data_IF_490685047834
#
_entry.id   IF_490685047834
#
_cell.length_a   1.000
_cell.length_b   1.000
_cell.length_c   1.000
_cell.angle_alpha   90.00
_cell.angle_beta   90.00
_cell.angle_gamma   90.00
#
_symmetry.space_group_name_H-M   'P 1'
#
loop_
_entity.id
_entity.type
_entity.pdbx_description
1 polymer ?
#
# COMPACT_ATOMS: atom_id res chain seq x y z
N UNK A 1 7.90 23.80 16.02
CA UNK A 1 7.78 25.65 16.25
C UNK A 1 7.90 26.11 14.91
N UNK A 2 7.91 25.72 13.25
CA UNK A 2 7.98 27.00 12.68
C UNK A 2 6.80 27.31 12.26
N UNK A 3 5.25 26.66 12.48
CA UNK A 3 3.66 26.73 12.30
C UNK A 3 3.30 27.43 13.14
N UNK A 4 3.66 27.66 14.16
CA UNK A 4 2.98 28.11 15.19
C UNK A 4 3.14 29.75 14.90
N UNK A 5 4.01 30.59 14.34
CA UNK A 5 4.61 31.48 14.19
C UNK A 5 4.08 32.20 12.87
N UNK A 6 3.60 30.90 11.98
CA UNK A 6 2.53 31.62 10.70
C UNK A 6 1.13 31.86 10.72
N UNK A 7 0.97 31.01 11.91
CA UNK A 7 -0.85 31.26 11.89
C UNK A 7 -0.97 32.26 13.23
N UNK A 8 -0.04 32.91 13.65
CA UNK A 8 0.23 33.56 14.99
C UNK A 8 0.55 35.28 13.89
N UNK A 9 0.95 35.03 12.94
CA UNK A 9 1.67 36.23 11.63
C UNK A 9 0.48 36.25 10.68
N UNK A 10 -0.49 35.45 10.29
CA UNK A 10 -2.12 35.62 9.68
C UNK A 10 -3.15 35.99 10.41
N UNK A 11 -3.05 35.67 11.83
CA UNK A 11 -4.10 36.32 12.48
C UNK A 11 -4.08 37.82 12.94
N UNK A 12 -2.00 38.34 13.05
CA UNK A 12 -1.53 39.88 13.21
C UNK A 12 -2.23 40.56 11.99
N UNK A 13 -1.79 40.23 10.91
CA UNK A 13 -2.82 40.88 9.85
C UNK A 13 -4.30 41.36 9.48
N UNK A 14 -4.63 40.21 10.27
CA UNK A 14 -5.88 39.91 10.05
C UNK A 14 -7.07 41.40 10.56
N UNK A 15 -6.37 41.31 11.65
CA UNK A 15 -6.69 42.19 12.81
C UNK A 15 -6.34 43.55 12.13
N UNK A 16 -5.22 43.75 11.45
CA UNK A 16 -4.38 45.62 11.11
C UNK A 16 -5.25 45.65 9.90
N UNK A 17 -6.15 44.88 9.06
CA UNK A 17 -7.09 44.79 8.16
C UNK A 17 -8.27 45.53 8.58
N UNK A 18 -9.30 45.00 9.82
CA UNK A 18 -9.83 45.40 10.40
C UNK A 18 -10.03 46.47 10.97
N UNK A 19 -8.72 46.79 11.52
CA UNK A 19 -8.99 47.84 12.48
C UNK A 19 -7.89 49.19 11.96
N UNK A 20 -7.78 49.85 10.95
CA UNK A 20 -6.72 50.06 10.78
C UNK A 20 -5.83 51.35 11.33
N UNK A 21 -6.84 52.11 12.37
CA UNK A 21 -5.77 52.81 13.34
C UNK A 21 -5.62 52.47 14.38
N UNK A 22 -5.70 51.57 14.87
CA UNK A 22 -5.06 49.80 16.03
C UNK A 22 -3.66 50.32 15.51
N UNK A 23 -3.15 51.47 16.90
CA UNK A 23 -1.86 51.54 17.04
C UNK A 23 -1.62 49.98 18.32
N UNK A 24 -0.25 49.02 17.78
CA UNK A 24 -0.59 47.61 18.63
C UNK A 24 -0.35 48.39 20.13
N UNK A 25 -1.05 48.68 20.40
CA UNK A 25 -0.42 48.79 21.80
C UNK A 25 -0.38 48.33 22.89
N UNK A 26 0.82 47.53 23.20
CA UNK A 26 1.47 46.10 24.18
C UNK A 26 0.19 45.88 24.91
N UNK A 27 -0.66 46.63 25.41
CA UNK A 27 -1.70 46.51 26.64
C UNK A 27 -3.05 46.70 26.04
N UNK A 28 -3.61 45.63 25.01
CA UNK A 28 -4.99 45.16 24.68
C UNK A 28 -5.44 44.64 25.75
N UNK A 29 -6.54 45.24 26.27
CA UNK A 29 -7.08 44.61 27.48
C UNK A 29 -7.94 42.91 27.28
N UNK A 30 -7.76 42.09 28.40
CA UNK A 30 -8.07 40.77 28.28
C UNK A 30 -9.74 40.97 27.67
N UNK A 31 -10.50 41.49 27.77
CA UNK A 31 -11.41 41.33 26.92
C UNK A 31 -11.86 41.19 25.54
N UNK A 32 -10.75 42.27 24.95
CA UNK A 32 -10.88 42.41 23.56
C UNK A 32 -9.66 40.99 23.10
N UNK A 33 -9.22 40.40 23.85
CA UNK A 33 -8.19 39.58 22.97
C UNK A 33 -9.00 38.26 23.39
N UNK A 34 -10.12 38.35 24.18
CA UNK A 34 -10.96 36.63 24.81
C UNK A 34 -11.46 36.09 23.49
N UNK A 35 -12.39 37.01 22.48
CA UNK A 35 -12.79 36.92 21.37
C UNK A 35 -11.89 36.07 19.93
N UNK A 36 -11.00 36.23 20.03
CA UNK A 36 -9.38 35.69 19.05
C UNK A 36 -8.82 34.33 19.81
N UNK A 37 -8.90 34.90 21.53
CA UNK A 37 -8.34 33.71 21.73
C UNK A 37 -9.17 32.31 22.19
N UNK A 38 -10.23 32.60 22.05
CA UNK A 38 -11.49 31.49 21.56
C UNK A 38 -11.57 30.81 20.19
N UNK A 39 -11.24 32.02 19.17
CA UNK A 39 -11.25 31.18 18.13
C UNK A 39 -9.73 30.45 17.38
N UNK A 40 -8.86 30.93 18.08
CA UNK A 40 -7.45 30.36 17.94
C UNK A 40 -7.17 28.94 18.43
N UNK A 41 -7.87 28.88 19.63
CA UNK A 41 -8.22 27.24 20.00
C UNK A 41 -8.81 26.67 19.64
N UNK A 42 -10.12 27.16 18.87
CA UNK A 42 -10.83 25.81 18.04
C UNK A 42 -10.58 25.37 16.69
N UNK A 43 -9.73 26.28 16.01
CA UNK A 43 -8.78 26.48 15.05
C UNK A 43 -8.02 25.47 15.21
N UNK A 44 -7.22 25.38 16.62
CA UNK A 44 -6.18 24.68 16.83
C UNK A 44 -6.33 22.86 16.97
N UNK A 45 -8.29 23.03 17.62
CA UNK A 45 -8.81 21.61 17.77
C UNK A 45 -8.87 21.40 16.33
N UNK A 46 -9.57 21.92 15.88
CA UNK A 46 -10.26 21.23 14.63
C UNK A 46 -8.77 20.95 13.89
N UNK A 47 -7.60 21.37 13.27
CA UNK A 47 -6.42 21.10 12.70
C UNK A 47 -6.38 19.64 13.56
N UNK A 48 -5.92 19.81 14.78
CA UNK A 48 -5.79 18.45 15.42
C UNK A 48 -7.16 17.09 15.22
N UNK A 49 -8.16 17.89 15.04
CA UNK A 49 -9.05 16.60 14.23
C UNK A 49 -8.64 16.09 13.24
N UNK A 50 -9.09 17.18 12.28
CA UNK A 50 -8.11 16.87 10.73
C UNK A 50 -7.34 15.79 10.98
N UNK A 51 -5.86 16.49 11.34
CA UNK A 51 -4.85 15.53 11.24
C UNK A 51 -4.98 13.79 12.04
N UNK A 52 -5.43 13.90 13.48
CA UNK A 52 -5.90 12.24 13.73
C UNK A 52 -6.85 11.82 12.76
N UNK A 53 -7.50 12.22 12.17
CA UNK A 53 -8.51 11.90 11.35
C UNK A 53 -7.85 11.20 10.04
N UNK A 54 -7.15 12.10 9.39
CA UNK A 54 -6.21 11.41 8.33
C UNK A 54 -5.08 10.56 8.70
N UNK A 55 -4.46 10.48 9.85
CA UNK A 55 -3.71 9.43 10.22
C UNK A 55 -4.35 7.70 10.20
N UNK A 56 -5.35 8.22 11.16
CA UNK A 56 -6.30 6.99 10.99
C UNK A 56 -6.34 6.54 9.81
N UNK A 57 -6.97 7.28 8.65
CA UNK A 57 -7.54 6.96 7.47
C UNK A 57 -6.02 6.28 6.92
N UNK A 58 -4.93 6.56 7.10
CA UNK A 58 -3.84 6.18 6.54
C UNK A 58 -3.41 5.14 6.86
N UNK A 59 -3.78 5.12 8.25
CA UNK A 59 -3.23 3.55 9.08
C UNK A 59 -4.37 2.29 8.52
N UNK A 60 -5.57 2.60 8.56
CA UNK A 60 -6.44 1.75 8.12
C UNK A 60 -6.33 1.29 6.39
N UNK A 61 -6.13 2.47 5.73
CA UNK A 61 -5.34 1.98 4.19
C UNK A 61 -4.27 0.96 4.05
N UNK A 62 -3.36 1.20 5.20
CA UNK A 62 -1.92 0.31 5.13
C UNK A 62 -2.40 -1.06 5.97
N UNK A 63 -3.40 -1.15 6.32
CA UNK A 63 -4.07 -2.48 6.86
C UNK A 63 -4.72 -3.41 6.11
N UNK A 64 -5.49 -2.68 5.68
CA UNK A 64 -7.23 -3.28 4.17
C UNK A 64 -5.37 -3.45 2.96
N UNK A 65 -4.44 -2.85 2.85
CA UNK A 65 -3.41 -3.18 2.41
C UNK A 65 -2.61 -4.29 2.38
N UNK A 66 -2.06 -5.01 3.45
CA UNK A 66 -1.57 -6.03 3.91
C UNK A 66 -2.71 -7.46 3.82
N UNK A 67 -3.92 -7.33 4.08
CA UNK A 67 -4.92 -8.29 4.16
C UNK A 67 -5.03 -8.35 2.74
N UNK A 68 -5.55 -7.56 1.43
CA UNK A 68 -5.64 -7.48 0.24
C UNK A 68 -4.41 -7.62 -0.69
N UNK A 69 -3.35 -8.23 -0.37
CA UNK A 69 -2.48 -8.46 -1.47
C UNK A 69 -2.44 -9.45 -2.35
N UNK A 70 -3.41 -9.05 -3.53
CA UNK A 70 -3.52 -9.63 -4.84
C UNK A 70 -2.31 -10.99 -4.83
N UNK A 71 -2.72 -12.16 -4.61
CA UNK A 71 -1.32 -12.89 -5.06
C UNK A 71 -1.42 -12.99 -6.79
N UNK A 72 -0.19 -12.56 -6.55
CA UNK A 72 -0.07 -12.16 -8.60
C UNK A 72 -0.38 -13.47 -8.90
N UNK A 73 -1.51 -13.91 -9.72
CA UNK A 73 -1.89 -15.44 -10.09
C UNK A 73 -1.03 -16.05 -11.39
N UNK A 74 0.03 -15.37 -11.54
CA UNK A 74 1.16 -15.97 -12.85
C UNK A 74 2.21 -15.99 -11.63
N UNK A 75 2.30 -15.89 -10.57
CA UNK A 75 3.80 -16.19 -9.34
C UNK A 75 3.50 -17.55 -8.73
N UNK A 76 4.64 -18.02 -9.85
CA UNK A 76 4.62 -19.96 -9.45
C UNK A 76 4.45 -19.92 -7.75
N UNK A 77 3.53 -21.02 -7.49
CA UNK A 77 3.25 -21.53 -5.81
C UNK A 77 4.26 -22.41 -5.49
N UNK A 78 4.66 -22.12 -4.39
CA UNK A 78 5.78 -22.99 -3.71
C UNK A 78 5.35 -24.69 -4.02
N UNK A 79 6.23 -25.75 -3.87
CA UNK A 79 5.89 -27.08 -4.22
C UNK A 79 5.51 -27.39 -2.71
N UNK A 80 4.38 -28.37 -2.62
CA UNK A 80 4.53 -29.15 -1.72
C UNK A 80 5.81 -30.06 -1.17
N UNK A 81 5.89 -30.29 0.24
CA UNK A 81 6.58 -31.15 0.92
C UNK A 81 6.08 -32.30 1.11
N UNK A 82 7.17 -33.44 0.85
CA UNK A 82 6.88 -34.94 0.83
C UNK A 82 5.52 -35.33 1.86
N UNK A 83 5.63 -34.80 3.24
CA UNK A 83 4.53 -35.47 3.88
C UNK A 83 3.41 -34.38 3.98
N UNK A 84 3.40 -33.20 3.18
CA UNK A 84 2.00 -32.96 2.37
C UNK A 84 1.37 -33.81 1.67
N UNK A 85 2.45 -34.28 0.33
CA UNK A 85 1.80 -35.21 -0.71
C UNK A 85 1.00 -36.41 0.12
N UNK A 86 1.91 -37.29 0.85
CA UNK A 86 1.16 -38.28 1.59
C UNK A 86 0.05 -38.03 2.02
N UNK A 87 -0.01 -37.08 2.79
CA UNK A 87 -1.18 -35.92 3.37
C UNK A 87 -2.52 -36.47 2.60
N UNK A 88 -1.94 -35.70 1.54
CA UNK A 88 -3.31 -35.43 0.58
C UNK A 88 -3.37 -36.67 -0.12
N UNK A 89 -2.30 -37.75 -0.50
CA UNK A 89 -3.42 -38.97 -0.98
C UNK A 89 -3.96 -39.77 0.22
N UNK A 90 -3.63 -39.70 1.33
CA UNK A 90 -4.46 -40.61 2.44
C UNK A 90 -5.57 -39.48 2.72
N UNK A 91 -5.91 -38.39 2.70
CA UNK A 91 -6.99 -37.63 3.04
C UNK A 91 -8.08 -38.42 2.60
N UNK A 92 -8.53 -38.39 1.18
CA UNK A 92 -9.69 -39.09 0.80
C UNK A 92 -10.07 -40.57 1.29
N UNK A 93 -9.47 -41.09 2.11
CA UNK A 93 -10.02 -42.56 3.04
C UNK A 93 -10.35 -42.02 3.73
N UNK A 94 -9.60 -40.73 4.56
CA UNK A 94 -9.87 -40.82 5.79
C UNK A 94 -11.05 -40.05 6.25
N UNK A 95 -11.35 -39.09 4.80
CA UNK A 95 -12.52 -38.57 4.82
C UNK A 95 -13.84 -39.27 4.85
N UNK A 96 -13.47 -40.50 3.60
CA UNK A 96 -14.55 -41.42 3.58
C UNK A 96 -14.86 -42.27 4.70
N UNK A 97 -13.88 -42.46 6.17
CA UNK A 97 -14.02 -42.85 7.10
C UNK A 97 -14.79 -41.58 8.33
N UNK A 98 -15.51 -40.42 7.71
CA UNK A 98 -15.97 -38.99 7.94
C UNK A 98 -15.07 -38.50 9.15
N UNK A 99 -13.67 -38.67 9.62
CA UNK A 99 -12.76 -38.03 10.50
C UNK A 99 -12.48 -36.98 10.16
N UNK A 100 -12.62 -35.85 11.03
CA UNK A 100 -12.29 -34.41 11.19
C UNK A 100 -11.22 -34.10 10.65
N UNK A 101 -10.60 -32.96 9.92
CA UNK A 101 -9.05 -32.30 10.50
C UNK A 101 -8.42 -32.61 10.89
N UNK A 102 -8.50 -32.17 12.53
CA UNK A 102 -7.71 -32.17 13.55
C UNK A 102 -7.24 -34.30 13.50
N UNK A 103 -8.13 -34.99 13.90
CA UNK A 103 -8.08 -36.55 13.46
C UNK A 103 -7.47 -37.04 12.10
N UNK A 104 -7.75 -36.58 11.07
CA UNK A 104 -6.56 -36.65 10.06
C UNK A 104 -5.16 -36.14 9.98
N UNK A 105 -5.13 -34.64 10.87
CA UNK A 105 -3.75 -34.45 11.29
C UNK A 105 -3.05 -34.92 12.30
N UNK A 106 -3.90 -35.50 13.22
CA UNK A 106 -2.62 -36.71 14.07
C UNK A 106 -2.88 -38.23 13.40
N UNK A 107 -3.83 -38.97 12.99
CA UNK A 107 -3.19 -40.27 12.23
C UNK A 107 -2.11 -39.68 11.23
N UNK A 108 -2.11 -38.83 10.08
CA UNK A 108 -1.43 -39.04 8.97
C UNK A 108 0.02 -38.19 9.79
N UNK A 109 0.60 -37.61 10.64
CA UNK A 109 1.31 -37.54 11.48
C UNK A 109 2.00 -38.50 11.81
N UNK A 110 1.42 -39.41 12.47
CA UNK A 110 2.17 -40.93 13.22
C UNK A 110 2.12 -41.66 12.63
N UNK A 111 1.24 -41.58 11.46
CA UNK A 111 1.50 -42.84 9.99
C UNK A 111 3.11 -42.32 9.54
N UNK A 112 3.35 -40.99 9.01
CA UNK A 112 4.58 -40.37 8.35
C UNK A 112 5.53 -40.75 9.44
N UNK A 113 5.35 -40.66 10.64
CA UNK A 113 6.53 -40.68 11.35
C UNK A 113 6.98 -42.12 11.67
N UNK A 114 5.85 -43.20 11.42
CA UNK A 114 6.53 -45.12 11.90
C UNK A 114 6.91 -45.36 10.33
N UNK A 115 6.63 -44.55 8.94
CA UNK A 115 6.86 -44.88 7.79
C UNK A 115 8.46 -45.21 7.63
N UNK A 116 8.73 -46.30 7.09
CA UNK A 116 9.74 -46.60 5.98
C UNK A 116 10.09 -45.70 5.28
N UNK A 117 11.67 -45.25 5.37
CA UNK A 117 12.55 -44.47 3.99
C UNK A 117 12.22 -44.79 2.69
N UNK A 118 12.24 -46.11 2.57
CA UNK A 118 11.66 -46.76 1.47
C UNK A 118 9.64 -45.99 0.70
N UNK A 119 9.24 -46.38 1.76
CA UNK A 119 7.57 -45.63 1.23
C UNK A 119 7.89 -44.27 1.41
N UNK A 120 8.64 -43.66 2.20
CA UNK A 120 8.86 -42.31 1.48
C UNK A 120 9.57 -41.48 0.58
N UNK A 121 10.35 -42.14 0.14
CA UNK A 121 11.15 -42.07 -0.93
C UNK A 121 10.62 -41.70 -2.30
N UNK A 122 9.29 -42.05 -2.53
CA UNK A 122 8.21 -41.93 -3.77
C UNK A 122 8.16 -40.16 -3.55
N UNK A 123 7.63 -39.92 -2.30
CA UNK A 123 7.03 -38.65 -2.00
C UNK A 123 8.02 -37.91 -1.96
N UNK A 124 9.17 -37.45 -1.65
CA UNK A 124 10.46 -36.98 -1.51
C UNK A 124 11.03 -37.16 -2.63
N UNK A 125 11.49 -38.00 -3.63
CA UNK A 125 11.69 -37.85 -5.33
C UNK A 125 10.14 -37.04 -6.16
N UNK A 126 8.75 -37.17 -5.99
CA UNK A 126 8.20 -35.94 -6.33
C UNK A 126 8.26 -34.84 -5.90
N UNK A 127 8.46 -34.43 -4.35
CA UNK A 127 8.91 -32.94 -4.13
C UNK A 127 10.56 -32.77 -4.58
N UNK A 128 11.34 -32.96 -4.85
CA UNK A 128 12.26 -33.14 -5.65
C UNK A 128 12.16 -32.56 -7.32
N UNK A 129 11.49 -33.11 -7.95
CA UNK A 129 10.98 -32.65 -9.03
C UNK A 129 10.31 -31.46 -9.04
N UNK A 130 9.16 -31.21 -8.57
CA UNK A 130 8.38 -30.18 -8.16
C UNK A 130 9.20 -28.85 -7.77
N UNK A 131 10.34 -29.42 -6.95
CA UNK A 131 11.16 -27.95 -6.91
C UNK A 131 11.83 -27.45 -7.89
N UNK A 132 12.67 -28.80 -8.72
CA UNK A 132 13.04 -28.24 -10.04
C UNK A 132 12.14 -27.34 -10.90
N UNK A 133 11.12 -27.73 -10.85
CA UNK A 133 10.43 -27.62 -11.65
C UNK A 133 9.81 -25.67 -11.37
N UNK A 134 9.54 -25.93 -10.12
CA UNK A 134 9.00 -24.32 -9.51
C UNK A 134 10.30 -23.27 -9.27
N UNK A 135 11.33 -23.87 -9.67
CA UNK A 135 12.41 -23.12 -9.90
C UNK A 135 13.06 -22.72 -11.26
N UNK A 136 12.41 -23.57 -11.70
CA UNK A 136 12.31 -23.08 -13.67
C UNK A 136 11.00 -22.10 -13.56
N UNK A 137 10.18 -22.49 -13.00
CA UNK A 137 8.83 -21.57 -13.25
C UNK A 137 9.04 -20.31 -12.73
N UNK A 138 9.78 -20.16 -11.86
CA UNK A 138 9.94 -19.10 -10.84
C UNK A 138 10.96 -18.26 -11.96
N UNK A 139 12.33 -18.39 -12.42
CA UNK A 139 12.74 -17.70 -13.26
C UNK A 139 12.18 -17.16 -14.41
N UNK A 140 11.61 -18.17 -15.12
CA UNK A 140 10.61 -17.26 -16.14
C UNK A 140 9.97 -16.67 -15.47
N UNK A 141 9.08 -16.51 -14.76
CA UNK A 141 8.57 -15.59 -13.60
C UNK A 141 9.38 -14.28 -13.72
N UNK A 142 10.31 -14.18 -12.97
CA UNK A 142 11.32 -13.28 -13.21
C UNK A 142 11.34 -12.27 -13.95
N UNK A 143 11.85 -12.84 -15.37
CA UNK A 143 12.03 -12.24 -16.50
C UNK A 143 10.99 -11.60 -17.49
N UNK A 144 10.04 -12.52 -16.88
CA UNK A 144 8.72 -11.65 -17.60
C UNK A 144 8.30 -10.09 -16.64
N UNK A 145 8.77 -10.97 -15.51
CA UNK A 145 8.33 -9.27 -14.72
C UNK A 145 9.26 -7.94 -15.06
N UNK A 146 10.34 -8.21 -15.49
CA UNK A 146 12.02 -7.49 -15.66
C UNK A 146 10.87 -6.99 -17.13
N UNK A 147 10.77 -8.05 -17.75
CA UNK A 147 10.10 -7.67 -19.16
C UNK A 147 8.58 -6.56 -19.59
N UNK A 148 8.25 -6.81 -18.40
CA UNK A 148 6.94 -5.74 -18.51
C UNK A 148 7.29 -4.20 -17.52
N UNK A 149 8.32 -4.80 -16.90
CA UNK A 149 8.68 -3.52 -16.18
C UNK A 149 9.94 -2.21 -16.85
N UNK A 150 10.15 -3.21 -18.13
CA UNK A 150 11.13 -2.35 -18.79
C UNK A 150 10.07 -2.01 -20.04
N UNK A 151 8.82 -2.48 -20.34
CA UNK A 151 7.75 -1.92 -21.44
C UNK A 151 6.99 -0.83 -20.76
N UNK A 152 6.54 -0.96 -19.47
CA UNK A 152 5.86 0.18 -19.03
C UNK A 152 7.01 1.12 -18.74
N UNK A 153 8.52 1.48 -18.76
CA UNK A 153 8.80 2.34 -18.47
C UNK A 153 9.18 3.07 -19.79
N UNK A 154 9.36 2.38 -21.18
CA UNK A 154 9.26 2.78 -22.50
C UNK A 154 7.98 3.36 -22.85
N UNK A 155 7.15 2.52 -22.16
CA UNK A 155 5.58 3.33 -22.96
C UNK A 155 5.20 4.91 -21.78
N UNK A 156 5.97 4.66 -20.52
CA UNK A 156 5.80 5.53 -20.20
C UNK A 156 6.91 6.65 -20.57
N UNK A 157 7.70 6.75 -20.93
CA UNK A 157 8.87 7.63 -21.64
C UNK A 157 7.91 8.55 -23.17
N UNK A 158 7.51 7.71 -23.67
CA UNK A 158 7.13 7.61 -25.25
C UNK A 158 5.48 8.71 -24.96
N UNK A 159 4.89 8.17 -23.58
CA UNK A 159 3.59 9.31 -23.74
C UNK A 159 3.94 10.68 -22.79
N UNK A 160 5.22 10.62 -22.38
CA UNK A 160 5.76 11.90 -21.88
C UNK A 160 6.46 12.94 -22.78
N UNK A 161 7.30 12.25 -23.86
CA UNK A 161 7.40 12.61 -24.75
C UNK A 161 6.34 13.68 -25.73
N UNK A 162 5.48 12.66 -25.68
CA UNK A 162 3.78 13.25 -26.40
C UNK A 162 3.31 14.47 -25.74
N UNK A 163 3.01 14.45 -24.17
CA UNK A 163 2.98 15.62 -23.85
C UNK A 163 3.02 16.64 -24.27
N UNK A 164 4.85 16.43 -23.78
CA UNK A 164 5.64 17.64 -23.91
C UNK A 164 5.62 18.11 -25.44
N UNK A 165 5.15 17.28 -26.71
CA UNK A 165 5.14 17.71 -28.17
C UNK A 165 3.63 18.48 -27.50
N UNK A 166 2.43 18.24 -27.33
CA UNK A 166 1.13 18.73 -27.28
C UNK A 166 1.49 19.85 -26.61
N UNK A 167 1.81 19.98 -25.26
CA UNK A 167 2.10 21.34 -24.51
C UNK A 167 2.66 22.21 -25.62
N UNK A 168 3.92 22.26 -26.13
CA UNK A 168 4.63 22.86 -27.23
C UNK A 168 3.84 23.64 -28.20
N UNK A 169 2.71 22.46 -28.74
CA UNK A 169 1.80 23.13 -30.02
C UNK A 169 0.91 23.78 -29.51
N UNK A 170 0.20 23.68 -28.26
CA UNK A 170 -0.59 24.48 -27.33
C UNK A 170 -0.32 25.82 -27.05
N UNK A 171 1.34 25.86 -26.66
CA UNK A 171 2.07 27.32 -26.41
C UNK A 171 1.77 28.05 -27.84
N UNK A 172 2.43 27.06 -28.28
CA UNK A 172 2.49 27.96 -30.46
C UNK A 172 0.84 28.39 -30.54
N UNK A 173 -0.09 27.68 -30.80
CA UNK A 173 -1.45 27.89 -30.89
C UNK A 173 -2.00 29.25 -30.00
N UNK A 174 -1.79 29.12 -28.71
CA UNK A 174 -2.15 30.35 -27.93
C UNK A 174 -1.06 31.49 -28.47
N UNK A 175 -0.35 31.69 -28.76
CA UNK A 175 0.67 32.84 -29.58
C UNK A 175 0.04 33.44 -30.80
N UNK A 176 -0.09 32.48 -31.30
CA UNK A 176 -0.52 32.73 -32.59
C UNK A 176 -1.74 33.24 -32.49
N UNK A 177 -3.13 33.10 -31.30
CA UNK A 177 -4.27 33.12 -31.23
C UNK A 177 -4.15 34.99 -30.42
N UNK A 178 -3.13 34.91 -29.91
CA UNK A 178 -2.81 36.14 -28.69
C UNK A 178 -2.72 37.19 -29.94
N UNK A 179 -1.65 36.95 -30.91
CA UNK A 179 -1.09 38.20 -31.74
C UNK A 179 -2.33 38.22 -33.08
N UNK A 180 -3.01 37.41 -33.58
CA UNK A 180 -4.63 37.59 -34.39
C UNK A 180 -5.60 38.94 -33.66
N UNK A 181 -6.14 38.21 -32.57
CA UNK A 181 -7.00 39.39 -31.29
C UNK A 181 -5.93 41.07 -31.12
#
# INVERSE_FOLDING_TARGET
MRNNFRIRLWFLMQIKKENPEADFKENVSPEEKRPYEERYQVEKEAYLQVTAKEKSEQEAKKENKKSKKEKDPWKPKHPMSAFFLFTNDRLPALAAENKTVTEIAKITGEEWKNMAEEQKLPYEEMTRKNKEKYIQEMEAYKEMKEEEASNLKKEKHEVLQLLKKKEKTENIVKLIIDRVL
#
